data_IF_979623275144
#
_entry.id   IF_979623275144
#
_cell.length_a   1.000
_cell.length_b   1.000
_cell.length_c   1.000
_cell.angle_alpha   90.00
_cell.angle_beta   90.00
_cell.angle_gamma   90.00
#
_symmetry.space_group_name_H-M   'P 1'
#
loop_
_entity.id
_entity.type
_entity.pdbx_description
1 polymer ?
#
# COMPACT_ATOMS: atom_id res chain seq x y z
N UNK A 1 2.35 -28.67 0.86
CA UNK A 1 2.40 -27.29 1.30
C UNK A 1 0.80 -27.17 1.28
N UNK A 2 -0.21 -26.71 2.75
CA UNK A 2 -1.35 -26.29 2.61
C UNK A 2 -1.02 -24.92 1.95
N UNK A 3 -1.75 -24.19 0.45
CA UNK A 3 -2.01 -22.67 0.26
C UNK A 3 -2.97 -21.87 1.44
N UNK A 4 -2.46 -21.34 1.90
CA UNK A 4 -3.43 -19.87 2.90
C UNK A 4 -3.98 -18.79 2.00
N UNK A 5 -5.42 -18.88 1.49
CA UNK A 5 -5.83 -17.59 1.00
C UNK A 5 -5.98 -16.42 2.07
N UNK A 6 -5.70 -14.84 1.69
CA UNK A 6 -5.04 -13.75 1.79
C UNK A 6 -6.62 -13.43 2.59
N UNK A 7 -7.78 -13.99 2.45
CA UNK A 7 -9.19 -13.78 3.21
C UNK A 7 -9.06 -14.42 4.78
N UNK A 8 -7.86 -15.80 4.67
CA UNK A 8 -8.14 -16.35 5.82
C UNK A 8 -7.13 -16.20 6.70
N UNK A 9 -6.43 -14.91 6.44
CA UNK A 9 -5.40 -14.13 7.37
C UNK A 9 -5.42 -13.66 8.48
N UNK A 10 -5.14 -13.66 9.53
CA UNK A 10 -5.79 -12.65 10.55
C UNK A 10 -5.39 -11.12 9.87
N UNK A 11 -6.31 -10.45 10.89
CA UNK A 11 -6.13 -8.80 10.99
C UNK A 11 -4.27 -8.12 11.57
N UNK A 12 -4.00 -9.05 12.18
CA UNK A 12 -2.62 -8.75 12.13
C UNK A 12 -1.39 -8.78 11.47
N UNK A 13 -1.81 -9.95 10.39
CA UNK A 13 -1.15 -10.06 8.87
C UNK A 13 -1.07 -9.22 8.21
N UNK A 14 -2.57 -8.51 7.90
CA UNK A 14 -3.04 -8.05 6.81
C UNK A 14 -2.95 -6.40 6.84
N UNK A 15 -2.44 -6.01 8.51
CA UNK A 15 -1.81 -4.43 9.18
C UNK A 15 -0.84 -4.75 8.55
N UNK A 16 0.17 -5.85 8.97
CA UNK A 16 1.68 -5.52 8.95
C UNK A 16 1.83 -5.75 7.55
N UNK A 17 1.20 -6.41 6.34
CA UNK A 17 1.52 -6.35 5.10
C UNK A 17 1.11 -4.78 4.87
N UNK A 18 0.11 -3.81 5.34
CA UNK A 18 0.04 -2.27 4.95
C UNK A 18 1.10 -1.63 5.56
N UNK A 19 1.44 -2.07 6.68
CA UNK A 19 2.24 -1.38 7.00
C UNK A 19 3.80 -1.90 6.20
N UNK A 20 4.15 -2.79 5.48
CA UNK A 20 5.31 -2.75 4.81
C UNK A 20 5.21 -2.04 3.48
N UNK A 21 4.21 -2.17 3.06
CA UNK A 21 3.41 -1.54 1.85
C UNK A 21 3.97 0.02 2.06
N UNK A 22 3.95 0.41 3.45
CA UNK A 22 4.21 2.28 3.73
C UNK A 22 5.46 2.23 3.45
N UNK A 23 6.21 1.59 4.62
CA UNK A 23 7.39 1.13 4.38
C UNK A 23 8.39 1.75 3.33
N UNK A 24 7.80 0.75 1.93
CA UNK A 24 8.23 0.72 0.80
C UNK A 24 7.94 1.85 -0.17
N UNK A 25 7.14 2.70 0.10
CA UNK A 25 6.21 3.68 -0.31
C UNK A 25 7.74 5.03 0.45
N UNK A 26 7.53 4.99 1.85
CA UNK A 26 8.51 6.13 2.19
C UNK A 26 10.04 5.81 1.60
N UNK A 27 10.27 4.28 1.02
CA UNK A 27 11.84 4.12 0.81
C UNK A 27 11.86 4.48 -0.58
N UNK A 28 10.64 4.31 -1.31
CA UNK A 28 10.82 4.85 -2.68
C UNK A 28 10.49 6.55 -2.74
N UNK A 29 10.01 7.26 -1.91
CA UNK A 29 10.43 9.00 -1.71
C UNK A 29 11.44 9.29 -2.09
N UNK A 30 12.39 8.68 -0.66
CA UNK A 30 13.53 9.24 -0.32
C UNK A 30 14.66 8.66 -1.58
N UNK A 31 14.59 7.04 -1.70
CA UNK A 31 15.81 6.45 -2.72
C UNK A 31 15.49 7.06 -4.73
N UNK A 32 14.16 7.85 -4.74
CA UNK A 32 13.96 7.96 -6.10
C UNK A 32 13.38 9.48 -6.28
N UNK A 33 12.52 9.56 -5.39
CA UNK A 33 11.74 11.07 -5.68
C UNK A 33 12.33 12.04 -5.53
N UNK A 34 13.40 12.03 -4.36
CA UNK A 34 14.25 12.98 -3.98
C UNK A 34 15.47 12.85 -4.69
N UNK A 35 15.99 11.62 -4.89
CA UNK A 35 17.17 11.83 -5.03
C UNK A 35 17.05 12.13 -7.16
N UNK A 36 16.00 11.66 -7.62
CA UNK A 36 15.55 12.28 -9.16
C UNK A 36 15.13 13.61 -9.15
N UNK A 37 14.84 14.48 -8.08
CA UNK A 37 14.13 15.47 -7.96
C UNK A 37 12.81 15.19 -8.62
N UNK A 38 12.10 13.91 -8.69
CA UNK A 38 10.75 13.92 -9.59
C UNK A 38 9.70 15.00 -8.77
N UNK A 39 9.98 15.39 -7.47
CA UNK A 39 9.11 15.92 -6.52
C UNK A 39 8.22 17.13 -7.36
N UNK A 40 9.56 17.93 -8.32
CA UNK A 40 9.24 19.14 -9.11
C UNK A 40 8.06 18.87 -10.35
N UNK A 41 7.50 17.32 -10.75
CA UNK A 41 6.76 17.16 -11.18
C UNK A 41 4.89 16.70 -10.55
N UNK A 42 5.11 16.31 -9.08
CA UNK A 42 4.11 16.00 -8.28
C UNK A 42 3.83 17.19 -7.66
N UNK A 43 2.45 17.59 -7.89
CA UNK A 43 1.58 18.57 -7.54
C UNK A 43 1.42 18.45 -6.26
N UNK A 44 1.52 19.29 -5.13
CA UNK A 44 1.16 19.28 -3.65
C UNK A 44 2.23 18.72 -3.29
N UNK A 45 3.22 17.96 -3.43
CA UNK A 45 4.04 17.10 -2.84
C UNK A 45 5.00 18.69 -2.01
N UNK A 46 5.32 18.62 -0.89
CA UNK A 46 6.14 18.88 -0.08
C UNK A 46 6.97 17.75 0.49
N UNK A 47 8.79 18.04 -0.13
CA UNK A 47 9.69 17.25 0.35
C UNK A 47 9.57 17.43 2.67
N UNK A 48 9.91 15.95 2.49
CA UNK A 48 9.57 15.53 4.13
C UNK A 48 8.47 16.07 4.98
N UNK A 49 7.41 16.45 4.16
CA UNK A 49 5.89 16.68 4.75
C UNK A 49 5.02 15.55 4.58
N UNK A 50 4.02 15.07 5.67
CA UNK A 50 2.88 14.21 4.92
C UNK A 50 1.91 14.90 4.07
N UNK A 51 2.19 14.25 2.71
CA UNK A 51 1.64 15.09 1.55
C UNK A 51 -0.16 14.73 1.54
N UNK A 52 -0.30 14.81 0.20
CA UNK A 52 -1.75 14.08 -0.72
C UNK A 52 -1.18 13.17 -1.16
N UNK A 53 -0.04 12.71 -1.70
CA UNK A 53 0.59 11.46 -2.10
C UNK A 53 0.65 10.21 -1.28
N UNK A 54 0.91 10.71 0.25
CA UNK A 54 0.82 9.54 1.21
C UNK A 54 -0.32 9.16 1.68
N UNK A 55 -1.36 10.06 1.70
CA UNK A 55 -2.73 9.60 1.96
C UNK A 55 -3.58 8.92 1.01
N UNK A 56 -3.08 9.17 -0.15
CA UNK A 56 -3.36 8.49 -1.32
C UNK A 56 -2.79 7.18 -1.45
N UNK A 57 -1.77 6.79 -1.36
CA UNK A 57 -1.16 5.72 -1.19
C UNK A 57 -1.89 4.49 -0.26
N UNK A 58 -2.08 5.37 1.05
CA UNK A 58 -2.52 4.92 2.44
C UNK A 58 -4.18 4.69 1.85
N UNK A 59 -4.47 5.21 0.96
CA UNK A 59 -5.80 4.60 0.32
C UNK A 59 -5.82 3.02 -0.34
N UNK A 60 -4.87 3.49 -1.08
CA UNK A 60 -4.79 2.66 -2.28
C UNK A 60 -4.48 1.23 -1.69
N UNK A 61 -3.11 0.88 -0.36
CA UNK A 61 -2.92 -0.05 0.51
C UNK A 61 -4.13 -0.51 0.36
N UNK A 62 -5.30 0.65 1.71
CA UNK A 62 -6.38 0.11 2.23
C UNK A 62 -7.23 -0.74 1.81
N UNK A 63 -7.47 -0.26 0.00
CA UNK A 63 -8.56 -0.58 -0.64
C UNK A 63 -8.00 -1.80 -1.45
N UNK A 64 -6.88 -1.83 -1.59
CA UNK A 64 -6.06 -3.30 -1.97
C UNK A 64 -5.96 -4.54 -1.07
N UNK A 65 -6.10 -4.29 0.35
CA UNK A 65 -6.50 -4.92 1.13
C UNK A 65 -7.76 -5.30 1.48
N UNK A 66 -8.63 -4.55 1.52
CA UNK A 66 -9.75 -4.75 1.30
C UNK A 66 -10.48 -5.02 0.38
N UNK A 67 -10.18 -5.42 -0.78
CA UNK A 67 -10.67 -5.96 -1.89
C UNK A 67 -9.85 -7.42 -2.27
N UNK A 68 -8.79 -7.55 -1.54
CA UNK A 68 -8.01 -8.75 -1.66
C UNK A 68 -8.73 -9.57 -0.40
N UNK A 69 -9.66 -9.01 0.75
CA UNK A 69 -10.37 -9.46 1.66
C UNK A 69 -12.14 -10.05 1.52
N UNK A 70 -12.32 -8.89 0.77
CA UNK A 70 -13.74 -9.28 0.19
C UNK A 70 -13.97 -9.96 -1.33
N UNK A 71 -13.09 -10.09 -1.84
CA UNK A 71 -13.26 -11.35 -3.33
C UNK A 71 -13.03 -12.41 -2.37
N UNK A 72 -14.47 -12.86 -2.57
CA UNK A 72 -14.98 -14.42 -2.25
C UNK A 72 -15.38 -15.00 -4.01
N UNK A 73 -14.02 -15.96 -4.44
CA UNK A 73 -14.44 -17.15 -5.18
C UNK A 73 -15.79 -17.39 -5.30
N UNK A 74 -16.79 -17.48 -6.61
CA UNK A 74 -18.18 -17.91 -7.02
C UNK A 74 -17.83 -19.45 -6.34
N UNK A 75 -18.60 -20.29 -5.07
CA UNK A 75 -18.73 -21.22 -4.91
C UNK A 75 -19.27 -22.12 -6.76
N UNK A 76 -17.77 -22.95 -6.38
CA UNK A 76 -18.47 -23.77 -7.99
C UNK A 76 -18.59 -24.89 -7.54
N UNK A 77 -19.51 -25.65 -7.73
CA UNK A 77 -19.96 -26.84 -7.43
C UNK A 77 -19.06 -27.85 -7.57
#
# INVERSE_FOLDING_TARGET
MRTLEFKQLPLSVKIAVGIAFLEAWVSIEQLVIDRYGLWKYMPYYKVTDPCVWDLAVAVIISLAIWSASTRSLPTGG
#
